data_IF_581933586899
#
_entry.id   IF_581933586899
#
_cell.length_a   1.000
_cell.length_b   1.000
_cell.length_c   1.000
_cell.angle_alpha   90.00
_cell.angle_beta   90.00
_cell.angle_gamma   90.00
#
_symmetry.space_group_name_H-M   'P 1'
#
loop_
_entity.id
_entity.type
_entity.pdbx_description
1 polymer ?
#
# COMPACT_ATOMS: atom_id res chain seq x y z
N UNK A 1 21.53 5.26 26.39
CA UNK A 1 20.83 6.40 27.32
C UNK A 1 20.53 7.73 26.86
N UNK A 2 20.81 8.98 25.60
CA UNK A 2 20.20 9.62 25.12
C UNK A 2 18.69 9.57 24.51
N UNK A 3 18.87 8.23 23.50
CA UNK A 3 18.04 8.00 22.67
C UNK A 3 16.91 7.53 22.88
N UNK A 4 16.55 6.88 24.34
CA UNK A 4 15.99 6.15 25.22
C UNK A 4 15.16 6.83 25.65
N UNK A 5 15.57 8.13 26.29
CA UNK A 5 15.34 9.33 27.21
C UNK A 5 14.89 10.03 26.40
N UNK A 6 14.51 10.17 24.77
CA UNK A 6 14.14 11.57 24.29
C UNK A 6 12.99 10.49 23.20
N UNK A 7 12.71 9.77 23.53
CA UNK A 7 11.57 8.54 22.90
C UNK A 7 11.92 8.85 21.10
N UNK A 8 13.41 8.66 20.94
CA UNK A 8 13.51 8.10 19.38
C UNK A 8 13.67 6.59 18.97
N UNK A 9 14.10 5.76 19.63
CA UNK A 9 13.77 4.77 19.34
C UNK A 9 13.03 4.06 20.70
N UNK A 10 12.21 2.83 20.36
CA UNK A 10 11.69 1.90 20.78
C UNK A 10 12.34 1.08 21.97
N UNK A 11 12.09 1.56 23.30
CA UNK A 11 13.38 0.36 24.59
C UNK A 11 12.91 -1.09 24.18
N UNK A 12 11.75 -0.96 23.68
CA UNK A 12 10.93 -2.77 23.46
C UNK A 12 12.27 -3.36 22.63
N UNK A 13 12.57 -2.90 21.72
CA UNK A 13 13.15 -3.52 20.50
C UNK A 13 14.57 -3.80 21.39
N UNK A 14 15.29 -2.88 22.14
CA UNK A 14 16.46 -2.85 22.30
C UNK A 14 16.65 -3.74 23.71
N UNK A 15 15.61 -3.89 24.71
CA UNK A 15 15.68 -4.56 25.55
C UNK A 15 15.65 -6.17 25.97
N UNK A 16 15.32 -6.35 24.52
CA UNK A 16 15.67 -7.52 24.07
C UNK A 16 17.19 -8.07 23.99
N UNK A 17 17.91 -7.90 24.40
CA UNK A 17 19.39 -7.68 23.98
C UNK A 17 20.03 -7.22 24.87
N UNK A 18 21.51 -7.96 25.05
CA UNK A 18 22.56 -7.48 25.67
C UNK A 18 22.77 -6.36 25.43
N UNK A 19 23.32 -5.08 26.46
CA UNK A 19 23.91 -4.12 25.70
C UNK A 19 25.43 -4.06 24.80
N UNK A 20 25.84 -5.08 25.95
CA UNK A 20 27.25 -5.86 25.01
C UNK A 20 27.43 -6.24 23.51
N UNK A 21 26.26 -7.24 23.51
CA UNK A 21 26.18 -7.60 22.25
C UNK A 21 25.45 -6.37 21.24
N UNK A 22 24.74 -5.60 21.48
CA UNK A 22 24.43 -4.19 20.64
C UNK A 22 25.48 -3.44 20.64
N UNK A 23 26.08 -3.50 21.17
CA UNK A 23 27.79 -2.74 20.92
C UNK A 23 28.64 -3.60 19.97
N UNK A 24 28.52 -4.86 19.89
CA UNK A 24 29.65 -5.57 18.86
C UNK A 24 28.69 -5.70 17.56
N UNK A 25 27.39 -6.13 17.61
CA UNK A 25 27.08 -5.98 16.66
C UNK A 25 26.95 -4.14 15.71
N UNK A 26 27.03 -3.17 16.04
CA UNK A 26 27.66 -1.70 15.91
C UNK A 26 28.67 -1.47 15.36
N UNK A 27 30.03 -2.34 16.44
CA UNK A 27 31.26 -2.50 15.97
C UNK A 27 31.50 -3.38 14.69
N UNK A 28 30.76 -4.30 14.35
CA UNK A 28 30.86 -5.03 13.15
C UNK A 28 30.34 -4.18 12.26
N UNK A 29 29.06 -3.71 12.14
CA UNK A 29 28.93 -2.68 11.03
C UNK A 29 29.35 -1.89 10.42
N UNK A 30 30.04 -1.10 11.58
CA UNK A 30 31.35 0.06 11.09
C UNK A 30 32.43 -0.70 10.35
N UNK A 31 32.43 -1.84 11.45
CA UNK A 31 33.76 -2.17 11.05
C UNK A 31 33.79 -2.99 9.09
N UNK A 32 32.37 -2.45 8.63
CA UNK A 32 32.42 -2.91 7.08
C UNK A 32 32.84 -1.82 5.99
N UNK A 33 32.82 -0.42 6.93
CA UNK A 33 33.15 0.89 5.80
C UNK A 33 32.44 1.13 4.95
N UNK A 34 31.43 0.77 4.84
CA UNK A 34 30.21 0.98 3.79
C UNK A 34 30.42 2.74 3.30
N UNK A 35 30.27 2.36 2.16
CA UNK A 35 30.27 4.07 1.37
C UNK A 35 29.21 3.96 0.54
N UNK A 36 28.28 4.75 0.32
CA UNK A 36 27.29 5.32 -0.87
C UNK A 36 28.18 5.06 -2.28
N UNK A 37 28.21 4.41 -3.07
CA UNK A 37 28.83 4.44 -4.45
C UNK A 37 28.24 5.49 -5.23
N UNK A 38 27.01 6.16 -5.06
CA UNK A 38 26.38 7.28 -6.01
C UNK A 38 26.37 8.79 -4.55
N UNK A 39 26.51 10.05 -5.01
CA UNK A 39 26.14 11.11 -4.51
C UNK A 39 24.55 11.22 -4.01
N UNK A 40 23.84 10.51 -4.96
CA UNK A 40 22.03 10.57 -5.28
C UNK A 40 21.48 9.32 -3.95
N UNK A 41 22.56 8.53 -3.43
CA UNK A 41 22.26 6.95 -2.93
C UNK A 41 22.47 8.34 -1.86
N UNK A 42 23.80 8.93 -0.98
CA UNK A 42 23.98 9.64 0.15
C UNK A 42 22.57 10.46 0.72
N UNK A 43 22.72 11.67 -1.17
CA UNK A 43 21.44 12.27 -0.58
C UNK A 43 20.11 12.26 -0.10
N UNK A 44 19.42 11.11 -0.76
CA UNK A 44 18.33 10.64 -0.66
C UNK A 44 17.82 9.70 0.74
N UNK A 45 19.34 9.32 1.35
CA UNK A 45 19.51 8.61 2.82
C UNK A 45 19.08 9.59 3.82
N UNK A 46 20.27 10.49 3.42
CA UNK A 46 20.21 11.86 4.64
C UNK A 46 18.84 12.51 4.67
N UNK A 47 18.25 13.05 2.99
CA UNK A 47 17.24 13.53 3.58
C UNK A 47 16.17 13.10 3.52
N UNK A 48 15.61 11.52 3.36
CA UNK A 48 14.29 10.92 3.09
C UNK A 48 14.25 9.81 4.58
N UNK A 49 15.67 9.05 5.04
CA UNK A 49 15.34 8.12 5.93
C UNK A 49 15.92 7.91 6.99
N UNK A 50 17.32 8.57 6.90
CA UNK A 50 17.81 8.54 8.56
C UNK A 50 16.87 9.56 9.83
N UNK A 51 17.06 8.90 11.23
CA UNK A 51 15.91 9.71 11.57
C UNK A 51 17.27 10.99 11.98
N UNK A 52 16.40 11.92 11.90
CA UNK A 52 16.55 13.60 12.92
C UNK A 52 15.83 13.93 14.18
N UNK A 53 16.83 14.92 14.52
CA UNK A 53 16.73 15.58 15.96
C UNK A 53 14.75 16.08 15.64
N UNK A 54 13.87 16.05 16.87
CA UNK A 54 12.07 16.86 16.19
C UNK A 54 12.28 18.10 15.40
N UNK A 55 13.54 19.11 15.72
CA UNK A 55 13.44 20.12 15.19
C UNK A 55 13.95 19.90 14.02
N UNK A 56 14.57 19.00 13.01
CA UNK A 56 14.66 18.97 11.81
C UNK A 56 16.46 18.95 11.61
N UNK A 57 17.08 19.76 12.47
CA UNK A 57 18.77 20.29 12.45
C UNK A 57 19.57 19.90 12.39
N UNK A 58 19.18 17.78 12.87
CA UNK A 58 20.75 17.12 12.98
C UNK A 58 20.62 15.69 12.86
N UNK A 59 21.19 15.24 12.06
CA UNK A 59 21.05 13.59 11.96
C UNK A 59 21.95 12.99 12.94
N UNK A 60 20.53 12.29 13.63
CA UNK A 60 21.00 11.28 14.83
C UNK A 60 21.45 9.50 14.46
N UNK A 61 21.42 9.45 13.10
CA UNK A 61 21.57 7.90 12.33
C UNK A 61 22.70 8.23 10.90
N UNK A 62 23.70 7.31 11.11
CA UNK A 62 24.06 7.07 9.40
C UNK A 62 23.62 5.76 9.13
N UNK A 63 24.12 5.59 7.83
CA UNK A 63 23.21 4.14 7.73
C UNK A 63 23.77 3.03 8.00
N UNK A 64 24.40 2.77 8.53
CA UNK A 64 24.96 1.53 9.84
C UNK A 64 24.34 1.30 10.85
N UNK A 65 24.03 2.58 11.43
CA UNK A 65 23.03 2.89 12.73
C UNK A 65 21.78 1.82 12.15
N UNK A 66 21.11 2.66 11.48
CA UNK A 66 20.04 2.53 10.72
C UNK A 66 19.72 1.02 10.07
N UNK A 67 20.68 0.50 9.59
CA UNK A 67 20.83 -1.07 9.12
C UNK A 67 20.79 -1.73 10.78
N UNK A 68 21.56 -1.55 11.56
CA UNK A 68 21.54 -2.36 13.12
C UNK A 68 20.17 -2.17 13.63
N UNK A 69 19.76 -0.99 14.00
CA UNK A 69 18.26 -0.40 14.13
C UNK A 69 17.36 -1.88 13.28
N UNK A 70 17.06 -1.51 12.33
CA UNK A 70 16.48 -2.46 11.30
C UNK A 70 16.90 -4.17 11.58
N UNK A 71 17.63 -4.51 11.87
CA UNK A 71 18.15 -5.88 12.02
C UNK A 71 17.42 -6.57 13.53
N UNK A 72 17.90 -5.81 14.32
CA UNK A 72 17.66 -5.55 15.90
C UNK A 72 16.24 -5.76 15.78
N UNK A 73 14.58 -4.74 15.12
CA UNK A 73 14.03 -5.02 15.18
C UNK A 73 13.32 -6.21 14.74
N UNK A 74 13.74 -6.39 13.37
CA UNK A 74 13.43 -7.62 12.50
C UNK A 74 13.59 -9.20 13.43
N UNK A 75 14.78 -9.40 14.06
CA UNK A 75 15.15 -10.47 14.44
C UNK A 75 14.65 -10.87 15.66
N UNK A 76 14.01 -9.65 16.67
CA UNK A 76 13.31 -9.74 17.94
C UNK A 76 13.97 -10.77 19.11
N UNK A 77 15.24 -10.39 19.61
CA UNK A 77 15.90 -11.44 19.98
C UNK A 77 17.12 -12.65 19.79
N UNK A 78 17.02 -12.39 18.68
CA UNK A 78 17.83 -14.07 18.02
C UNK A 78 19.40 -13.00 17.20
N UNK A 79 20.31 -13.16 18.49
CA UNK A 79 21.66 -12.25 17.78
C UNK A 79 22.10 -12.59 16.29
N UNK A 80 21.83 -14.29 16.20
CA UNK A 80 22.59 -14.89 14.95
C UNK A 80 21.47 -14.31 14.05
N UNK A 81 20.39 -13.98 13.88
CA UNK A 81 19.87 -13.36 12.86
C UNK A 81 19.71 -11.88 12.98
N UNK A 82 19.86 -11.20 13.85
CA UNK A 82 20.66 -9.74 13.49
C UNK A 82 21.43 -9.51 13.01
N UNK A 83 22.96 -10.43 12.98
CA UNK A 83 23.87 -10.62 12.87
C UNK A 83 24.18 -10.76 11.05
N UNK A 84 23.04 -11.82 11.04
CA UNK A 84 22.81 -12.27 9.24
C UNK A 84 22.41 -10.97 8.68
N UNK A 85 21.10 -10.52 9.38
CA UNK A 85 20.62 -9.51 8.44
C UNK A 85 21.24 -8.08 8.29
N UNK A 86 22.25 -7.66 9.47
CA UNK A 86 23.29 -6.44 9.23
C UNK A 86 24.61 -6.52 8.28
N UNK A 87 24.69 -8.12 7.96
CA UNK A 87 25.68 -8.08 6.65
C UNK A 87 25.26 -8.54 5.44
N UNK A 88 23.81 -8.91 5.27
CA UNK A 88 23.23 -8.99 4.53
C UNK A 88 22.74 -7.51 3.56
N UNK A 89 22.22 -6.89 4.20
CA UNK A 89 22.00 -4.89 3.88
C UNK A 89 23.02 -4.56 4.13
N UNK A 90 24.28 -4.71 4.57
CA UNK A 90 25.61 -3.47 4.31
C UNK A 90 26.13 -4.63 2.74
N UNK A 91 26.09 -5.16 2.63
CA UNK A 91 26.25 -6.35 1.33
C UNK A 91 25.88 -5.77 0.28
N UNK A 92 24.54 -5.48 0.61
CA UNK A 92 23.34 -4.92 -0.62
C UNK A 92 22.83 -6.15 -1.43
N UNK A 93 23.19 -7.27 -0.69
CA UNK A 93 22.61 -8.27 -1.02
C UNK A 93 20.97 -8.52 -0.79
N UNK A 94 20.62 -7.70 0.32
CA UNK A 94 18.94 -7.67 0.72
C UNK A 94 18.97 -5.43 1.40
N UNK A 95 17.80 -5.21 1.08
CA UNK A 95 17.37 -4.12 1.00
C UNK A 95 15.52 -4.40 1.81
N UNK A 96 15.41 -4.07 2.84
CA UNK A 96 13.88 -4.38 3.45
C UNK A 96 13.06 -3.27 2.52
N UNK A 97 11.86 -3.54 2.27
CA UNK A 97 11.35 -2.62 1.94
C UNK A 97 11.23 -1.21 2.55
N UNK A 98 10.66 0.04 2.38
CA UNK A 98 11.09 1.60 2.45
C UNK A 98 10.33 1.66 3.92
N UNK A 99 9.02 1.23 4.09
CA UNK A 99 8.06 1.05 4.87
C UNK A 99 8.96 0.27 6.31
N UNK A 100 9.06 -0.60 5.78
CA UNK A 100 10.33 -1.79 7.24
C UNK A 100 11.44 -0.68 7.27
N UNK A 101 12.58 -0.24 6.21
CA UNK A 101 14.15 0.10 6.49
C UNK A 101 13.61 1.55 7.63
N UNK A 102 12.70 2.19 6.81
CA UNK A 102 12.38 3.82 7.49
C UNK A 102 11.67 3.66 8.97
N UNK A 103 11.14 2.80 9.48
CA UNK A 103 9.86 3.18 10.39
C UNK A 103 10.71 1.39 11.82
N UNK A 104 11.58 0.64 11.67
CA UNK A 104 11.70 -0.30 12.35
C UNK A 104 12.58 0.28 13.43
N UNK A 105 12.04 -0.16 14.91
CA UNK A 105 12.56 0.57 16.15
C UNK A 105 12.56 1.66 16.18
N UNK A 106 12.11 2.71 15.10
CA UNK A 106 11.74 4.04 15.92
C UNK A 106 10.52 4.11 16.85
N UNK A 107 10.59 4.90 17.82
CA UNK A 107 9.33 5.23 18.88
C UNK A 107 7.86 5.57 17.87
N UNK A 108 8.80 6.79 17.27
CA UNK A 108 7.44 7.59 16.50
C UNK A 108 7.22 7.49 14.86
N UNK A 109 6.54 6.37 14.93
CA UNK A 109 6.98 5.17 13.49
C UNK A 109 5.66 5.15 13.05
N UNK A 110 5.51 4.90 11.33
CA UNK A 110 4.71 4.61 10.98
C UNK A 110 4.40 2.97 11.01
N UNK A 111 3.65 2.42 9.87
CA UNK A 111 3.36 1.20 10.08
C UNK A 111 4.53 -0.11 9.35
N UNK A 112 5.04 -1.22 9.64
CA UNK A 112 6.19 -1.41 8.68
C UNK A 112 5.66 -2.30 7.30
N UNK A 113 4.44 -2.48 7.08
CA UNK A 113 3.40 -2.58 5.55
C UNK A 113 2.73 -1.49 5.58
N UNK A 114 2.64 -1.06 4.26
CA UNK A 114 1.90 -0.09 3.43
C UNK A 114 1.18 -0.03 2.17
N UNK A 115 1.13 -1.67 1.97
CA UNK A 115 0.31 -2.40 0.50
C UNK A 115 -0.43 -3.11 0.85
N UNK A 116 -1.69 -2.23 0.40
CA UNK A 116 -2.87 -3.37 0.71
C UNK A 116 -3.98 -3.58 0.08
N UNK A 117 -4.78 -4.93 -0.22
CA UNK A 117 -5.62 -5.21 -1.15
C UNK A 117 -6.98 -5.31 -0.84
N UNK A 118 -8.02 -4.95 -1.16
CA UNK A 118 -9.18 -5.44 -0.44
C UNK A 118 -9.93 -5.75 -1.09
N UNK A 119 -11.30 -6.52 -1.30
CA UNK A 119 -12.44 -6.91 -1.42
C UNK A 119 -13.44 -5.88 -1.51
N UNK A 120 -14.53 -5.65 -2.33
CA UNK A 120 -15.86 -4.84 -1.73
C UNK A 120 -16.92 -5.98 -2.26
N UNK A 121 -17.70 -6.52 -1.45
CA UNK A 121 -18.82 -7.32 -1.85
C UNK A 121 -19.93 -6.19 -2.10
N UNK A 122 -21.09 -7.01 -3.21
CA UNK A 122 -22.37 -6.29 -3.76
C UNK A 122 -23.25 -5.88 -2.67
N UNK A 123 -22.77 -5.46 -1.36
CA UNK A 123 -23.93 -4.76 -0.67
C UNK A 123 -23.24 -3.57 0.26
N UNK A 124 -24.21 -2.22 0.49
CA UNK A 124 -24.06 -1.26 1.14
C UNK A 124 -23.05 -1.06 2.27
N UNK A 125 -23.07 -2.52 3.14
CA UNK A 125 -22.22 -2.16 4.36
C UNK A 125 -20.95 -3.04 4.02
N UNK A 126 -20.71 -3.99 3.21
CA UNK A 126 -19.46 -3.66 2.68
C UNK A 126 -18.57 -3.04 1.37
N UNK A 127 -19.54 -2.03 0.84
CA UNK A 127 -18.99 -0.44 0.38
C UNK A 127 -18.51 -0.06 1.28
N UNK A 128 -19.86 0.53 2.27
CA UNK A 128 -19.17 1.44 3.30
C UNK A 128 -17.77 0.84 4.25
N UNK A 129 -17.85 0.09 4.38
CA UNK A 129 -16.35 -0.94 5.41
C UNK A 129 -15.23 -0.23 4.31
N UNK A 130 -15.56 -0.98 2.80
CA UNK A 130 -14.21 -0.69 2.03
C UNK A 130 -13.68 1.14 1.72
N UNK A 131 -14.93 1.98 2.08
CA UNK A 131 -14.56 3.35 2.35
C UNK A 131 -13.61 3.90 4.05
N UNK A 132 -14.21 2.63 4.99
CA UNK A 132 -13.49 3.31 6.14
C UNK A 132 -12.02 2.64 6.44
N UNK A 133 -11.79 1.71 5.60
CA UNK A 133 -11.01 0.83 5.73
C UNK A 133 -9.95 1.81 4.63
N UNK A 134 -10.24 1.84 3.76
CA UNK A 134 -9.54 3.27 2.94
C UNK A 134 -9.16 4.61 3.28
N UNK A 135 -9.57 5.09 4.56
CA UNK A 135 -9.56 6.33 5.47
C UNK A 135 -8.32 5.72 6.11
N UNK A 136 -8.08 4.68 7.26
CA UNK A 136 -7.98 3.86 7.88
C UNK A 136 -6.10 4.05 8.08
N UNK A 137 -6.15 2.86 6.72
CA UNK A 137 -5.01 2.84 6.19
C UNK A 137 -4.42 3.66 5.20
N UNK A 138 -4.53 4.42 4.67
CA UNK A 138 -4.01 5.82 3.82
C UNK A 138 -3.71 7.17 4.77
N UNK A 139 -4.72 7.34 6.41
CA UNK A 139 -3.78 7.62 7.40
C UNK A 139 -2.82 7.50 7.72
N UNK A 140 -2.62 6.41 7.34
CA UNK A 140 -0.88 5.97 8.01
C UNK A 140 0.29 5.56 6.83
N UNK A 141 -0.53 5.77 5.64
CA UNK A 141 0.52 6.15 4.87
C UNK A 141 0.35 4.91 3.66
N UNK A 142 -0.47 3.84 4.19
CA UNK A 142 -0.99 3.09 3.21
C UNK A 142 -1.38 3.22 1.61
N UNK A 143 -0.99 2.37 1.01
CA UNK A 143 -1.34 2.57 -0.58
C UNK A 143 -2.29 1.06 -0.48
N UNK A 144 -3.63 1.51 -1.06
CA UNK A 144 -5.17 0.57 -0.79
C UNK A 144 -5.43 0.29 -2.39
N UNK A 145 -5.45 -0.98 -2.75
CA UNK A 145 -6.27 -1.18 -4.33
C UNK A 145 -7.20 -2.16 -3.52
N UNK A 146 -8.48 -1.74 -4.42
CA UNK A 146 -10.14 -2.36 -3.79
C UNK A 146 -10.71 -3.09 -5.45
N UNK A 147 -11.38 -4.49 -5.13
CA UNK A 147 -11.65 -4.68 -6.00
C UNK A 147 -13.11 -4.39 -6.11
N UNK A 148 -13.15 -4.20 -7.82
CA UNK A 148 -14.66 -3.29 -7.41
C UNK A 148 -15.90 -4.49 -8.75
N UNK A 149 -15.33 -5.64 -9.49
CA UNK A 149 -15.95 -6.40 -10.11
C UNK A 149 -17.25 -7.35 -9.96
N UNK A 150 -16.97 -7.52 -8.32
CA UNK A 150 -18.38 -7.66 -7.00
C UNK A 150 -19.54 -6.82 -7.56
N UNK A 151 -19.29 -5.95 -7.53
CA UNK A 151 -20.14 -4.37 -7.99
C UNK A 151 -21.45 -5.17 -9.13
N UNK A 152 -23.05 -4.76 -8.39
CA UNK A 152 -23.33 -4.64 -9.61
C UNK A 152 -23.27 -4.07 -10.27
N UNK A 153 -23.99 -4.29 -12.03
CA UNK A 153 -23.72 -2.95 -12.63
C UNK A 153 -24.13 -1.44 -12.83
N UNK A 154 -24.49 -0.76 -13.59
CA UNK A 154 -25.40 0.23 -13.26
C UNK A 154 -26.80 0.07 -14.18
N UNK A 155 -28.15 0.04 -13.69
CA UNK A 155 -29.05 -0.78 -14.11
C UNK A 155 -29.72 -1.87 -13.56
N UNK A 156 -28.13 -2.30 -12.95
CA UNK A 156 -28.89 -3.52 -12.17
C UNK A 156 -30.47 -3.28 -11.18
N UNK A 157 -31.09 -4.55 -10.75
CA UNK A 157 -32.01 -3.90 -10.38
C UNK A 157 -31.69 -3.95 -8.30
N UNK A 158 -32.64 -3.41 -7.87
CA UNK A 158 -32.31 -3.34 -6.10
C UNK A 158 -33.84 -3.59 -5.77
N UNK A 159 -33.70 -4.04 -4.54
CA UNK A 159 -35.22 -4.88 -4.17
C UNK A 159 -36.01 -5.15 -4.86
N UNK A 160 -35.64 -5.78 -6.50
CA UNK A 160 -36.47 -5.87 -7.46
C UNK A 160 -37.07 -5.02 -8.10
N UNK A 161 -36.56 -3.74 -7.86
CA UNK A 161 -36.76 -2.58 -8.77
C UNK A 161 -35.87 -2.40 -10.26
N UNK A 162 -36.61 -2.65 -10.93
CA UNK A 162 -35.53 -2.75 -11.98
C UNK A 162 -34.71 -1.40 -12.62
N UNK A 163 -33.42 -0.99 -13.21
CA UNK A 163 -32.97 0.43 -13.26
C UNK A 163 -32.54 0.92 -11.96
N UNK A 164 -32.41 0.52 -10.95
CA UNK A 164 -31.95 1.20 -10.00
C UNK A 164 -30.83 1.41 -9.61
N UNK A 165 -29.57 0.33 -9.68
CA UNK A 165 -27.99 0.64 -9.54
C UNK A 165 -27.54 1.87 -10.34
N UNK A 166 -26.74 2.33 -9.59
CA UNK A 166 -25.61 3.71 -10.12
C UNK A 166 -24.50 3.14 -10.50
N UNK A 167 -24.06 1.63 -10.49
CA UNK A 167 -22.90 0.95 -10.73
C UNK A 167 -21.76 1.43 -10.18
N UNK A 168 -20.46 1.15 -10.36
CA UNK A 168 -19.37 1.88 -10.02
C UNK A 168 -18.67 2.86 -9.78
N UNK A 169 -19.15 4.17 -10.76
CA UNK A 169 -18.60 5.20 -10.56
C UNK A 169 -18.95 5.94 -9.28
N UNK A 170 -20.33 5.91 -8.20
CA UNK A 170 -20.11 6.71 -7.21
C UNK A 170 -19.44 6.20 -6.34
N UNK A 171 -19.08 4.80 -6.42
CA UNK A 171 -18.27 4.36 -4.98
C UNK A 171 -16.57 4.56 -5.58
N UNK A 172 -16.53 4.25 -6.92
CA UNK A 172 -14.97 5.44 -6.92
C UNK A 172 -15.00 6.29 -6.94
N UNK A 173 -16.01 7.61 -6.56
CA UNK A 173 -16.09 8.62 -6.98
C UNK A 173 -15.84 9.10 -4.75
N UNK A 174 -16.19 8.04 -4.11
CA UNK A 174 -16.66 7.98 -2.61
C UNK A 174 -14.91 8.08 -2.12
N UNK A 175 -14.56 6.09 -2.76
CA UNK A 175 -13.27 6.08 -2.89
C UNK A 175 -12.21 7.57 -3.13
N UNK A 176 -12.15 7.94 -4.10
CA UNK A 176 -11.17 9.26 -4.65
C UNK A 176 -11.23 10.01 -3.28
N UNK A 177 -12.61 10.86 -3.08
CA UNK A 177 -12.29 11.84 -1.70
C UNK A 177 -11.77 11.14 -0.67
N UNK A 178 -12.12 9.92 -0.41
CA UNK A 178 -11.54 9.42 0.91
C UNK A 178 -9.96 9.37 1.32
N UNK A 179 -9.56 9.02 -0.35
CA UNK A 179 -7.73 9.35 -0.50
C UNK A 179 -7.36 10.60 -0.07
N UNK A 180 -8.13 11.22 -0.85
CA UNK A 180 -7.65 12.53 -0.68
C UNK A 180 -7.58 13.32 0.51
N UNK A 181 -9.10 13.28 1.37
CA UNK A 181 -9.18 13.62 2.89
C UNK A 181 -7.87 13.00 2.98
N UNK A 182 -7.34 11.38 3.70
CA UNK A 182 -6.80 11.12 4.20
C UNK A 182 -5.42 10.70 4.41
N UNK A 183 -4.60 12.15 4.22
CA UNK A 183 -3.49 12.09 3.57
C UNK A 183 -2.59 12.30 4.52
N UNK A 184 -1.35 11.53 4.38
CA UNK A 184 0.14 11.44 5.54
C UNK A 184 0.58 12.70 6.21
N UNK A 185 -0.25 13.48 6.71
CA UNK A 185 0.53 14.52 7.73
C UNK A 185 0.58 15.64 6.81
N UNK A 186 -0.45 15.48 5.55
CA UNK A 186 0.09 16.70 4.65
C UNK A 186 1.42 16.17 3.76
N UNK A 187 2.21 15.52 4.10
CA UNK A 187 3.76 15.18 3.07
C UNK A 187 3.18 14.38 1.81
N UNK A 188 2.14 13.68 1.75
CA UNK A 188 1.85 12.97 0.30
C UNK A 188 0.50 12.98 0.16
N UNK A 189 -0.32 12.38 -1.38
CA UNK A 189 -1.52 12.53 -1.36
C UNK A 189 -1.70 10.87 -1.33
N UNK A 190 -2.61 10.80 -0.33
CA UNK A 190 -3.20 9.03 0.31
C UNK A 190 -3.19 8.03 -1.60
N UNK A 191 -2.91 6.83 -1.75
CA UNK A 191 -2.65 6.55 -2.72
C UNK A 191 -3.98 5.32 -3.29
N UNK A 192 -4.58 5.54 -3.99
CA UNK A 192 -5.49 4.48 -3.97
C UNK A 192 -5.63 4.08 -5.57
N UNK A 193 -6.03 3.07 -5.88
CA UNK A 193 -6.32 1.73 -7.16
C UNK A 193 -7.27 1.15 -6.68
N UNK A 194 -8.23 0.81 -8.07
CA UNK A 194 -9.62 -0.10 -8.07
C UNK A 194 -8.84 -0.63 -9.26
N UNK A 195 -9.62 -2.02 -9.49
CA UNK A 195 -9.58 -3.06 -9.99
C UNK A 195 -10.73 -3.67 -10.71
N UNK A 196 -10.86 -3.43 -11.86
CA UNK A 196 -12.22 -4.48 -12.44
C UNK A 196 -12.22 -5.64 -13.89
N UNK A 197 -12.78 -6.53 -13.84
CA UNK A 197 -12.54 -7.31 -14.88
C UNK A 197 -13.04 -6.48 -16.45
N UNK A 198 -12.32 -6.70 -17.45
CA UNK A 198 -12.48 -6.37 -18.66
C UNK A 198 -14.14 -6.99 -19.13
N UNK A 199 -14.85 -7.97 -18.09
CA UNK A 199 -15.90 -8.97 -18.62
C UNK A 199 -16.84 -7.99 -18.08
N UNK A 200 -16.50 -7.30 -17.06
CA UNK A 200 -17.67 -6.82 -16.32
C UNK A 200 -18.83 -5.06 -17.62
N UNK A 201 -20.00 -5.24 -16.82
CA UNK A 201 -20.77 -4.00 -17.93
C UNK A 201 -20.37 -2.80 -17.81
N UNK A 202 -20.19 -2.37 -16.58
CA UNK A 202 -19.65 -0.92 -16.39
C UNK A 202 -17.77 -0.93 -17.12
N UNK A 203 -17.35 -1.96 -17.25
CA UNK A 203 -16.30 -1.06 -18.05
C UNK A 203 -15.41 -0.20 -18.37
N UNK A 204 -16.30 0.21 -19.77
CA UNK A 204 -16.36 1.21 -20.80
C UNK A 204 -16.51 2.29 -19.60
N UNK A 205 -17.39 2.88 -19.23
CA UNK A 205 -17.77 3.69 -18.27
C UNK A 205 -16.76 3.64 -16.90
N UNK A 206 -15.90 2.32 -16.69
CA UNK A 206 -14.82 2.40 -16.14
C UNK A 206 -13.20 3.39 -16.45
N UNK A 207 -13.47 2.96 -17.63
CA UNK A 207 -12.17 2.91 -18.57
C UNK A 207 -12.32 5.07 -18.71
N UNK A 208 -13.79 5.16 -18.88
CA UNK A 208 -14.20 6.98 -19.48
C UNK A 208 -13.97 7.48 -18.25
N UNK A 209 -13.80 7.43 -17.36
CA UNK A 209 -13.39 7.83 -16.00
C UNK A 209 -11.86 8.61 -16.16
N UNK A 210 -10.92 7.94 -16.70
CA UNK A 210 -9.56 8.81 -17.09
C UNK A 210 -9.67 9.57 -18.51
N UNK A 211 -10.67 9.57 -19.22
CA UNK A 211 -10.52 10.53 -20.66
C UNK A 211 -10.63 11.91 -20.20
N UNK A 212 -9.24 12.48 -20.47
CA UNK A 212 -9.33 14.15 -20.19
C UNK A 212 -10.49 14.91 -20.44
N UNK A 213 -11.55 14.50 -21.35
CA UNK A 213 -12.58 15.33 -22.00
C UNK A 213 -13.48 15.09 -21.41
N UNK A 214 -14.04 13.98 -20.43
CA UNK A 214 -15.20 13.12 -18.97
C UNK A 214 -15.65 14.63 -18.49
N UNK A 215 -17.10 14.80 -18.37
CA UNK A 215 -18.03 15.12 -17.44
C UNK A 215 -16.96 15.34 -15.92
N UNK A 216 -17.33 16.01 -15.72
CA UNK A 216 -16.56 16.46 -14.05
C UNK A 216 -17.80 15.28 -13.12
N UNK A 217 -18.38 15.05 -13.04
CA UNK A 217 -19.64 14.47 -12.01
C UNK A 217 -18.79 13.06 -12.46
N UNK A 218 -18.30 12.35 -13.91
CA UNK A 218 -17.94 11.27 -13.73
C UNK A 218 -15.97 10.71 -13.75
N UNK A 219 -15.74 12.08 -13.77
CA UNK A 219 -14.03 12.00 -13.62
C UNK A 219 -13.45 12.05 -12.18
N UNK A 220 -12.62 10.95 -12.85
CA UNK A 220 -11.66 10.31 -11.52
C UNK A 220 -10.22 10.96 -11.67
N UNK A 221 -9.68 11.71 -10.52
CA UNK A 221 -8.41 11.99 -10.80
C UNK A 221 -7.28 11.59 -10.50
N UNK A 222 -7.42 11.24 -9.09
CA UNK A 222 -6.26 10.51 -8.34
C UNK A 222 -6.55 9.22 -8.07
N UNK A 223 -7.83 8.52 -8.38
CA UNK A 223 -7.36 6.66 -8.20
C UNK A 223 -6.85 6.22 -9.73
N UNK A 224 -5.91 5.44 -8.79
CA UNK A 224 -5.31 4.41 -9.77
C UNK A 224 -5.92 3.42 -10.48
N UNK A 225 -6.07 2.97 -11.69
CA UNK A 225 -7.29 2.29 -12.46
C UNK A 225 -6.14 0.65 -13.21
N UNK A 226 -6.96 -0.45 -12.74
CA UNK A 226 -6.43 -1.64 -13.02
C UNK A 226 -7.74 -2.53 -13.77
N UNK A 227 -6.93 -3.14 -14.75
CA UNK A 227 -7.99 -3.81 -15.34
C UNK A 227 -7.52 -5.30 -15.03
N UNK A 228 -8.28 -6.38 -14.83
CA UNK A 228 -7.97 -7.61 -15.22
C UNK A 228 -8.99 -8.31 -16.68
N UNK A 229 -7.99 -8.79 -17.04
CA UNK A 229 -7.83 -9.34 -18.82
C UNK A 229 -7.84 -11.05 -19.07
N UNK A 230 -8.63 -11.67 -18.89
CA UNK A 230 -8.77 -13.43 -19.42
C UNK A 230 -8.39 -13.14 -20.19
N UNK A 231 -7.57 -14.82 -20.71
CA UNK A 231 -7.11 -15.17 -22.20
C UNK A 231 -8.23 -14.90 -23.25
N UNK A 232 -9.26 -15.20 -22.81
CA UNK A 232 -10.52 -15.56 -23.94
C UNK A 232 -10.91 -13.30 -25.17
N UNK A 233 -10.31 -12.55 -23.33
CA UNK A 233 -10.65 -11.49 -24.23
C UNK A 233 -9.29 -11.30 -25.00
N UNK A 234 -8.14 -11.78 -25.34
CA UNK A 234 -7.24 -11.73 -26.24
C UNK A 234 -7.71 -12.61 -27.08
N UNK A 235 -8.24 -13.84 -27.38
CA UNK A 235 -8.97 -15.11 -27.89
C UNK A 235 -10.19 -13.94 -29.19
N UNK A 236 -10.89 -13.84 -28.45
CA UNK A 236 -11.83 -12.95 -28.97
C UNK A 236 -11.56 -11.51 -29.96
N UNK A 237 -10.42 -10.81 -29.54
CA UNK A 237 -9.75 -9.44 -29.91
C UNK A 237 -8.96 -9.62 -31.08
N UNK A 238 -8.43 -11.28 -31.21
CA UNK A 238 -7.76 -12.02 -32.43
C UNK A 238 -8.47 -12.19 -33.27
N UNK A 239 -9.51 -12.62 -33.03
CA UNK A 239 -10.65 -13.12 -33.95
C UNK A 239 -11.82 -11.94 -34.57
N UNK A 240 -11.66 -11.03 -34.31
CA UNK A 240 -12.48 -9.82 -34.36
C UNK A 240 -13.83 -9.91 -33.86
N UNK A 241 -13.97 -10.94 -32.72
CA UNK A 241 -15.22 -11.95 -32.30
C UNK A 241 -15.91 -10.70 -31.15
N UNK A 242 -17.13 -10.56 -30.76
CA UNK A 242 -17.72 -9.96 -29.96
C UNK A 242 -17.01 -10.32 -28.23
N UNK A 243 -17.02 -9.33 -27.27
CA UNK A 243 -16.62 -8.83 -26.39
C UNK A 243 -18.23 -9.49 -25.25
N UNK A 244 -18.80 -10.41 -25.13
CA UNK A 244 -19.91 -10.12 -24.02
C UNK A 244 -19.33 -10.17 -22.39
N UNK A 245 -20.55 -8.56 -21.98
CA UNK A 245 -20.00 -8.57 -20.29
C UNK A 245 -21.27 -9.47 -19.76
N UNK A 246 -20.88 -9.59 -18.56
CA UNK A 246 -21.64 -10.74 -18.04
C UNK A 246 -22.16 -9.54 -16.37
N UNK A 247 -23.60 -9.61 -16.71
CA UNK A 247 -24.00 -9.13 -14.98
C UNK A 247 -23.51 -9.85 -13.76
N UNK A 248 -22.92 -9.29 -13.08
CA UNK A 248 -22.29 -9.83 -11.28
C UNK A 248 -23.61 -10.20 -10.46
N UNK A 249 -24.87 -9.21 -11.28
CA UNK A 249 -25.90 -9.59 -9.73
C UNK A 249 -26.55 -10.86 -10.42
N UNK A 250 -26.49 -11.01 -11.58
CA UNK A 250 -27.64 -11.93 -12.53
C UNK A 250 -27.03 -13.32 -12.06
N UNK A 251 -25.02 -13.23 -12.38
CA UNK A 251 -24.45 -14.29 -11.97
C UNK A 251 -24.62 -14.99 -10.41
N UNK A 252 -24.06 -14.28 -9.53
CA UNK A 252 -24.48 -14.55 -8.04
C UNK A 252 -26.22 -15.14 -7.56
N UNK A 253 -27.27 -14.68 -8.50
CA UNK A 253 -27.78 -15.51 -8.82
C UNK A 253 -28.39 -17.00 -9.06
N UNK A 254 -27.81 -17.08 -10.16
CA UNK A 254 -28.14 -18.08 -11.03
C UNK A 254 -26.74 -19.26 -10.28
N UNK A 255 -25.65 -19.04 -10.10
CA UNK A 255 -24.51 -20.13 -9.33
C UNK A 255 -24.57 -19.85 -8.05
N UNK A 256 -24.67 -19.15 -7.33
CA UNK A 256 -24.63 -19.07 -6.03
C UNK A 256 -23.29 -18.70 -5.58
N UNK A 257 -22.58 -18.04 -6.40
CA UNK A 257 -21.05 -17.51 -6.45
C UNK A 257 -21.08 -16.04 -6.95
N UNK A 258 -19.93 -15.18 -6.47
CA UNK A 258 -19.70 -13.70 -7.25
C UNK A 258 -18.57 -14.42 -8.45
N UNK A 259 -19.09 -13.60 -9.50
CA UNK A 259 -18.08 -14.10 -10.59
C UNK A 259 -16.59 -14.08 -10.47
N UNK A 260 -16.06 -13.24 -9.86
CA UNK A 260 -14.20 -12.81 -9.50
C UNK A 260 -14.09 -13.52 -7.96
N UNK A 261 -14.65 -14.73 -7.67
CA UNK A 261 -13.92 -15.07 -6.35
C UNK A 261 -13.61 -16.86 -6.37
N UNK A 262 -12.87 -17.23 -7.48
CA UNK A 262 -12.01 -18.26 -7.84
C UNK A 262 -10.54 -17.76 -7.62
#
# INVERSE_FOLDING_TARGET
DVYKRQEYYEPAVLEKYSFDFIQRLNDFAYGKKFRFETFLGAFKYYTSYTLKTFDGKRYLERFEDRVVMTALALADGDEELATSLVDEILSGRFQPATPTFLNAGKAQRGELVSCFLLRIEDNMESISRGINSSLQLSKRGGGVALLLSNIREAGAPIKQIENQSSGIIPVMKLLEDSFSYANQLGARQGAGAVYLSAHHPDIMRFLDTKRENADEKIRIKTLSLGVVVPDITFELAKNDEDMYLFSPYDVERVYGCLLYTS
#
